data_IF_844095329156
#
_entry.id   IF_844095329156
#
_cell.length_a   1.000
_cell.length_b   1.000
_cell.length_c   1.000
_cell.angle_alpha   90.00
_cell.angle_beta   90.00
_cell.angle_gamma   90.00
#
_symmetry.space_group_name_H-M   'P 1'
#
loop_
_entity.id
_entity.type
_entity.pdbx_description
1 polymer ?
#
# COMPACT_ATOMS: atom_id res chain seq x y z
N UNK A 1 -5.09 -7.61 9.51
CA UNK A 1 -4.61 -5.93 8.81
C UNK A 1 -3.77 -6.46 7.94
N UNK A 2 -3.48 -5.27 6.95
CA UNK A 2 -2.80 -5.70 5.83
C UNK A 2 -1.64 -4.77 5.53
N UNK A 3 -0.60 -5.03 4.81
CA UNK A 3 0.63 -4.17 4.18
C UNK A 3 0.40 -2.65 4.31
N UNK A 4 -1.00 -2.64 3.46
CA UNK A 4 -1.48 -1.07 3.24
C UNK A 4 -1.94 -0.89 4.46
N UNK A 5 -1.07 1.01 5.08
CA UNK A 5 -1.70 1.57 5.62
C UNK A 5 -3.09 2.41 5.79
N UNK A 6 -3.11 2.63 4.73
CA UNK A 6 -4.76 3.46 4.33
C UNK A 6 -5.77 2.10 4.80
N UNK A 7 -6.22 0.87 4.68
CA UNK A 7 -6.93 -0.34 5.07
C UNK A 7 -6.66 -0.48 5.98
N UNK A 8 -5.52 0.03 6.73
CA UNK A 8 -5.18 -0.20 8.48
C UNK A 8 -5.95 0.70 9.02
N UNK A 9 -5.88 1.92 8.83
CA UNK A 9 -6.38 2.54 8.91
C UNK A 9 -8.00 2.88 9.10
N UNK A 10 -8.67 2.74 7.70
CA UNK A 10 -9.99 2.29 7.73
C UNK A 10 -10.68 1.18 8.95
N UNK A 11 -10.32 -0.18 8.85
CA UNK A 11 -10.11 -0.66 9.75
C UNK A 11 -10.41 -0.03 11.32
N UNK A 12 -9.02 0.41 11.59
CA UNK A 12 -9.00 0.99 13.25
C UNK A 12 -9.75 1.83 13.27
N UNK A 13 -10.96 2.99 12.30
CA UNK A 13 -11.14 3.68 12.88
C UNK A 13 -12.79 2.69 12.56
N UNK A 14 -13.30 1.68 12.01
CA UNK A 14 -14.13 0.82 11.70
C UNK A 14 -15.25 1.59 10.19
N UNK A 15 -14.66 2.17 9.31
CA UNK A 15 -14.96 2.18 7.98
C UNK A 15 -15.15 0.96 7.33
N UNK A 16 -14.12 -0.14 7.73
CA UNK A 16 -14.14 -1.63 7.25
C UNK A 16 -14.39 -1.68 8.87
N UNK A 17 -14.75 -3.70 8.56
CA UNK A 17 -14.75 -4.11 9.94
C UNK A 17 -13.29 -4.37 10.34
N UNK A 18 -13.42 -4.40 11.85
CA UNK A 18 -12.68 -3.82 13.15
C UNK A 18 -11.21 -4.94 13.04
N UNK A 19 -11.94 -6.15 12.65
CA UNK A 19 -11.03 -7.26 12.99
C UNK A 19 -10.35 -7.56 11.09
N UNK A 20 -10.99 -6.95 10.20
CA UNK A 20 -10.32 -6.71 8.82
C UNK A 20 -11.08 -7.67 8.52
N UNK A 21 -12.08 -8.71 8.66
CA UNK A 21 -12.65 -9.67 8.14
C UNK A 21 -13.78 -9.90 7.09
N UNK A 22 -14.08 -10.25 6.25
CA UNK A 22 -15.35 -11.01 5.22
C UNK A 22 -15.23 -8.97 4.78
N UNK A 23 -14.17 -8.89 3.89
CA UNK A 23 -14.56 -7.46 3.09
C UNK A 23 -14.70 -7.75 1.81
N UNK A 24 -15.95 -7.24 0.91
CA UNK A 24 -16.39 -6.95 -0.37
C UNK A 24 -15.36 -6.16 -1.04
N UNK A 25 -15.11 -6.17 -2.10
CA UNK A 25 -14.55 -5.13 -3.05
C UNK A 25 -15.93 -3.90 -2.85
N UNK A 26 -16.65 -3.84 -2.56
CA UNK A 26 -18.16 -3.16 -2.23
C UNK A 26 -17.67 -2.08 -1.40
N UNK A 27 -17.59 -2.86 -0.34
CA UNK A 27 -17.32 -2.42 1.12
C UNK A 27 -16.06 -2.14 1.22
N UNK A 28 -14.81 -2.08 0.60
CA UNK A 28 -13.70 -1.71 0.34
C UNK A 28 -14.05 -0.14 -0.02
N UNK A 29 -14.57 0.06 -1.44
CA UNK A 29 -14.94 1.06 -2.22
C UNK A 29 -15.36 1.98 -1.26
N UNK A 30 -16.62 1.86 -0.62
CA UNK A 30 -17.74 2.68 -0.13
C UNK A 30 -16.50 2.80 0.67
N UNK A 31 -15.83 2.14 1.87
CA UNK A 31 -14.70 2.65 2.92
C UNK A 31 -13.76 3.74 2.16
N UNK A 32 -13.25 3.06 1.51
CA UNK A 32 -12.18 4.47 1.09
C UNK A 32 -13.04 5.51 0.24
N UNK A 33 -13.69 5.56 -0.56
CA UNK A 33 -14.47 6.70 -1.20
C UNK A 33 -15.11 7.86 0.18
N UNK A 34 -15.59 7.22 1.02
CA UNK A 34 -16.47 7.83 2.28
C UNK A 34 -15.12 8.50 2.85
N UNK A 35 -14.13 7.70 3.32
CA UNK A 35 -13.11 8.19 4.07
C UNK A 35 -12.37 9.56 3.57
N UNK A 36 -11.43 9.06 2.05
CA UNK A 36 -10.67 9.40 2.19
C UNK A 36 -10.99 10.73 0.80
N UNK A 37 -12.54 10.75 0.73
CA UNK A 37 -13.10 11.88 -0.99
C UNK A 37 -12.47 11.10 -2.29
N UNK A 38 -12.10 10.05 -2.43
CA UNK A 38 -11.70 9.58 -3.72
C UNK A 38 -12.90 9.12 -4.62
N UNK A 39 -12.97 9.06 -5.34
CA UNK A 39 -13.91 8.82 -6.69
C UNK A 39 -14.13 7.33 -6.80
N UNK A 40 -14.77 6.85 -7.45
CA UNK A 40 -15.59 5.78 -7.85
C UNK A 40 -14.35 4.88 -8.69
N UNK A 41 -13.74 5.80 -9.80
CA UNK A 41 -13.07 5.31 -11.18
C UNK A 41 -11.44 5.11 -10.41
N UNK A 42 -11.22 6.28 -9.72
CA UNK A 42 -9.81 6.16 -8.96
C UNK A 42 -9.78 4.54 -8.18
N UNK A 43 -10.94 4.51 -7.39
CA UNK A 43 -11.04 3.49 -6.15
C UNK A 43 -10.83 2.40 -6.93
N UNK A 44 -11.91 2.62 -7.72
CA UNK A 44 -11.98 1.00 -8.38
C UNK A 44 -10.09 0.65 -9.07
N UNK A 45 -9.32 1.38 -9.28
CA UNK A 45 -8.20 1.20 -10.02
C UNK A 45 -7.68 0.26 -8.97
N UNK A 46 -7.54 0.80 -7.58
CA UNK A 46 -6.75 0.14 -6.36
C UNK A 46 -7.27 -1.59 -6.08
N UNK A 47 -8.72 -1.37 -5.56
CA UNK A 47 -9.44 -2.75 -5.41
C UNK A 47 -10.13 -3.70 -6.47
N UNK A 48 -9.87 -3.49 -7.89
CA UNK A 48 -9.88 -4.31 -9.05
C UNK A 48 -8.89 -4.66 -9.34
N UNK A 49 -8.01 -4.08 -9.12
CA UNK A 49 -6.63 -4.99 -9.37
C UNK A 49 -6.09 -5.71 -8.09
N UNK A 50 -6.17 -5.97 -6.94
CA UNK A 50 -6.39 -6.10 -5.60
C UNK A 50 -6.57 -7.94 -5.72
N UNK A 51 -8.14 -7.36 -6.10
CA UNK A 51 -9.22 -8.99 -6.45
C UNK A 51 -8.70 -10.03 -7.56
N UNK A 52 -8.55 -9.12 -8.69
CA UNK A 52 -7.86 -9.51 -9.62
C UNK A 52 -6.45 -10.56 -9.48
N UNK A 53 -6.20 -9.69 -9.28
CA UNK A 53 -4.32 -10.51 -8.36
C UNK A 53 -4.38 -11.22 -7.56
N UNK A 54 -5.31 -11.42 -7.08
CA UNK A 54 -5.55 -12.69 -6.00
C UNK A 54 -6.53 -13.85 -7.02
N UNK A 55 -6.54 -13.57 -7.87
CA UNK A 55 -7.95 -14.44 -8.64
C UNK A 55 -9.17 -14.38 -8.23
N UNK A 56 -9.77 -13.65 -7.71
CA UNK A 56 -10.61 -13.33 -7.17
C UNK A 56 -12.01 -12.62 -8.41
N UNK A 57 -13.18 -12.75 -7.73
CA UNK A 57 -14.16 -12.17 -9.11
C UNK A 57 -14.44 -10.72 -8.83
N UNK A 58 -13.89 -9.59 -9.45
CA UNK A 58 -14.63 -8.36 -9.09
C UNK A 58 -16.10 -8.45 -9.55
N UNK A 59 -16.84 -9.12 -9.78
CA UNK A 59 -18.46 -8.66 -9.69
C UNK A 59 -19.25 -9.66 -9.69
N UNK A 60 -18.69 -10.42 -8.41
CA UNK A 60 -19.33 -11.24 -7.42
C UNK A 60 -19.52 -10.49 -6.22
N UNK A 61 -20.70 -10.26 -5.91
CA UNK A 61 -20.90 -9.67 -4.68
C UNK A 61 -20.40 -9.89 -3.18
N UNK A 62 -20.31 -11.50 -3.37
CA UNK A 62 -20.46 -12.28 -2.27
C UNK A 62 -18.72 -12.92 -2.00
N UNK A 63 -18.32 -12.54 -3.25
CA UNK A 63 -16.52 -12.57 -2.79
C UNK A 63 -15.81 -11.61 -2.08
N UNK A 64 -15.04 -11.71 -0.93
CA UNK A 64 -14.40 -11.25 0.37
C UNK A 64 -12.99 -11.53 0.44
N UNK A 65 -12.50 -10.40 0.93
CA UNK A 65 -11.34 -11.05 1.48
C UNK A 65 -11.36 -10.64 2.52
N UNK A 66 -9.91 -11.10 3.57
CA UNK A 66 -9.46 -10.87 4.56
C UNK A 66 -8.14 -9.58 4.82
N UNK A 67 -7.67 -8.59 5.65
CA UNK A 67 -6.84 -7.79 4.96
C UNK A 67 -5.58 -8.13 5.07
N UNK A 68 -5.48 -9.61 5.46
CA UNK A 68 -4.12 -9.99 5.69
C UNK A 68 -3.81 -10.91 4.31
N UNK A 69 -4.93 -11.50 3.70
CA UNK A 69 -4.67 -11.65 1.95
C UNK A 69 -3.80 -10.63 1.81
N UNK A 70 -3.80 -9.39 1.43
CA UNK A 70 -3.04 -8.76 0.64
C UNK A 70 -1.99 -8.97 1.12
N UNK A 71 -1.15 -9.94 1.74
CA UNK A 71 0.28 -9.97 1.99
C UNK A 71 0.32 -10.93 1.25
N UNK A 72 0.27 -11.30 0.09
CA UNK A 72 1.00 -12.46 -1.20
C UNK A 72 1.67 -11.67 -1.61
N UNK A 73 2.71 -11.98 -1.70
CA UNK A 73 3.81 -11.38 -2.09
C UNK A 73 3.88 -12.02 -3.48
N UNK A 74 4.27 -10.54 -4.55
CA UNK A 74 4.63 -10.94 -5.70
C UNK A 74 2.71 -10.72 -6.38
N UNK A 75 1.87 -10.47 -5.85
CA UNK A 75 0.73 -10.52 -6.21
C UNK A 75 0.73 -8.90 -5.65
N UNK A 76 -0.24 -8.99 -4.85
CA UNK A 76 -0.85 -7.42 -4.11
C UNK A 76 0.58 -7.08 -3.19
N UNK A 77 1.51 -7.74 -2.60
CA UNK A 77 2.32 -7.27 -1.74
C UNK A 77 4.00 -6.70 -2.91
N UNK A 78 4.92 -6.21 -2.68
CA UNK A 78 6.08 -6.34 -3.58
C UNK A 78 7.03 -5.58 -2.74
N UNK A 79 8.27 -6.00 -3.10
CA UNK A 79 9.67 -5.22 -2.08
C UNK A 79 9.40 -4.01 -2.76
N UNK A 80 10.59 -3.58 -1.87
CA UNK A 80 11.28 -1.77 -1.92
C UNK A 80 9.34 -1.31 -1.26
N UNK A 81 8.95 -1.71 -0.34
CA UNK A 81 8.10 -0.70 0.30
C UNK A 81 8.35 0.72 0.67
N UNK A 82 7.97 1.26 1.29
CA UNK A 82 8.06 2.71 1.66
C UNK A 82 8.77 2.68 3.00
N UNK A 83 7.92 1.89 3.91
CA UNK A 83 8.03 1.30 4.98
C UNK A 83 7.70 0.16 5.75
N UNK A 84 7.77 -0.94 5.05
CA UNK A 84 8.08 -2.48 5.39
C UNK A 84 9.20 -2.99 4.81
N UNK A 85 9.84 -4.46 4.94
CA UNK A 85 11.03 -4.90 4.82
C UNK A 85 10.29 -5.86 3.22
N UNK A 86 11.13 -6.16 2.83
CA UNK A 86 11.14 -6.81 1.77
C UNK A 86 10.67 -8.78 1.99
N UNK A 87 10.06 -9.07 1.11
CA UNK A 87 9.80 -10.68 1.61
C UNK A 87 11.20 -11.73 2.12
N UNK A 88 11.96 -11.33 1.66
CA UNK A 88 13.87 -12.19 1.90
C UNK A 88 14.35 -10.87 3.30
N UNK A 89 13.37 -10.55 3.63
CA UNK A 89 14.32 -9.38 5.20
C UNK A 89 13.27 -9.63 5.89
N UNK A 90 12.00 -9.84 6.06
CA UNK A 90 11.60 -10.59 7.09
C UNK A 90 9.81 -10.25 6.74
N UNK A 91 9.12 -9.89 7.84
CA UNK A 91 7.89 -9.65 8.02
C UNK A 91 7.31 -8.30 7.19
N UNK A 92 6.80 -8.87 6.24
CA UNK A 92 5.85 -7.34 5.15
C UNK A 92 4.96 -6.97 5.59
N UNK A 93 3.90 -7.41 6.83
CA UNK A 93 3.64 -6.94 6.97
C UNK A 93 3.47 -5.26 7.94
N UNK A 94 4.10 -5.38 8.94
CA UNK A 94 4.14 -4.66 10.03
C UNK A 94 5.51 -3.11 9.74
N UNK A 95 4.90 -1.88 10.57
CA UNK A 95 5.44 -0.61 10.25
C UNK A 95 7.09 -1.13 10.42
N UNK A 96 8.13 -0.50 9.95
CA UNK A 96 9.32 -0.64 10.62
C UNK A 96 9.52 1.22 10.49
N UNK A 97 9.94 1.61 12.09
CA UNK A 97 10.08 2.86 12.39
C UNK A 97 11.26 3.65 11.94
N UNK A 98 12.06 3.17 11.61
CA UNK A 98 13.39 3.33 11.26
C UNK A 98 13.27 4.11 9.79
N UNK A 99 12.24 3.04 8.96
CA UNK A 99 12.21 3.47 7.38
C UNK A 99 11.01 4.60 7.29
N UNK A 100 9.61 4.53 8.58
CA UNK A 100 9.07 6.19 8.16
C UNK A 100 10.14 7.10 8.67
N UNK A 101 11.23 6.86 9.86
CA UNK A 101 12.00 7.88 10.15
C UNK A 101 12.89 8.42 8.91
N UNK A 102 13.36 7.44 8.13
CA UNK A 102 14.33 7.60 7.50
C UNK A 102 13.35 8.57 6.04
N UNK A 103 12.09 8.36 5.56
CA UNK A 103 11.02 8.45 4.95
C UNK A 103 11.33 9.87 4.79
N UNK A 104 10.72 10.55 6.12
CA UNK A 104 10.75 12.11 7.26
C UNK A 104 11.50 12.32 6.43
N UNK A 105 13.00 11.88 6.89
CA UNK A 105 13.95 12.26 6.84
C UNK A 105 14.58 12.69 5.24
N UNK A 106 14.30 12.24 4.62
CA UNK A 106 14.43 12.60 3.44
C UNK A 106 13.46 13.69 2.53
N UNK A 107 12.78 14.88 3.63
CA UNK A 107 12.34 15.90 3.49
C UNK A 107 13.48 16.67 3.17
N UNK A 108 14.15 16.40 4.10
CA UNK A 108 15.50 17.55 4.52
C UNK A 108 15.06 18.44 5.20
N UNK A 109 15.47 19.73 4.65
CA UNK A 109 15.05 20.91 5.86
C UNK A 109 13.75 21.31 6.04
N UNK A 110 12.65 21.10 4.39
CA UNK A 110 11.41 21.09 4.50
C UNK A 110 10.44 20.48 5.33
N UNK A 111 10.12 21.39 6.14
CA UNK A 111 8.99 20.64 7.29
C UNK A 111 7.97 19.86 6.20
N UNK A 112 7.59 19.83 4.91
CA UNK A 112 6.13 18.63 4.64
C UNK A 112 7.46 17.86 3.51
N UNK A 113 6.68 16.94 3.25
CA UNK A 113 6.87 15.39 2.14
C UNK A 113 6.57 16.29 0.96
N UNK A 114 7.24 16.22 0.02
CA UNK A 114 6.61 17.06 -1.87
C UNK A 114 7.31 15.31 -3.08
N UNK A 115 7.04 16.10 -3.79
CA UNK A 115 7.01 14.56 -4.88
C UNK A 115 8.90 14.97 -4.92
N UNK A 116 9.70 15.58 -4.86
CA UNK A 116 10.68 15.31 -4.29
C UNK A 116 11.37 14.84 -3.29
N UNK A 117 11.08 14.84 -2.31
CA UNK A 117 11.17 14.12 -1.02
C UNK A 117 10.99 12.74 -1.30
N UNK A 118 9.62 12.07 -1.63
CA UNK A 118 9.34 11.19 -1.99
C UNK A 118 9.89 10.15 -3.27
N UNK A 119 10.60 10.82 -4.33
CA UNK A 119 11.13 10.42 -5.03
C UNK A 119 12.64 9.83 -4.67
N UNK A 120 13.03 10.70 -3.53
CA UNK A 120 14.40 10.44 -2.88
C UNK A 120 14.10 8.89 -2.35
N UNK A 121 13.15 8.90 -1.24
CA UNK A 121 12.64 8.00 -0.80
C UNK A 121 12.17 6.62 -1.77
N UNK A 122 11.83 6.35 -2.94
CA UNK A 122 11.21 5.45 -3.49
C UNK A 122 12.91 5.10 -4.02
N UNK A 123 13.90 5.91 -4.29
CA UNK A 123 15.56 5.86 -4.83
C UNK A 123 16.08 4.90 -3.68
N UNK A 124 16.29 5.61 -2.89
CA UNK A 124 16.74 5.08 -1.50
C UNK A 124 16.22 4.04 -0.85
N UNK A 125 15.11 3.30 -1.39
CA UNK A 125 14.00 2.21 -1.36
C UNK A 125 14.71 1.64 -2.23
N UNK A 126 14.88 1.48 -3.19
CA UNK A 126 15.26 0.38 -4.03
C UNK A 126 16.53 0.05 -4.29
N UNK A 127 17.55 0.40 -3.82
CA UNK A 127 18.66 0.17 -3.82
C UNK A 127 19.24 0.05 -2.39
N UNK A 128 18.29 -0.11 -1.08
CA UNK A 128 18.52 -0.52 0.02
C UNK A 128 17.65 -1.82 0.00
N UNK A 129 16.69 -1.96 -0.95
CA UNK A 129 15.96 -3.79 -1.73
C UNK A 129 16.79 -4.48 -2.16
N UNK A 130 17.88 -3.79 -3.09
CA UNK A 130 18.92 -4.61 -3.99
C UNK A 130 20.12 -4.96 -3.28
N UNK A 131 20.94 -4.07 -2.49
CA UNK A 131 21.53 -4.16 -1.41
C UNK A 131 21.01 -5.64 -0.48
N UNK A 132 19.78 -5.95 -0.12
CA UNK A 132 19.15 -6.95 0.69
C UNK A 132 19.52 -8.29 -0.05
N UNK A 133 19.52 -8.17 -1.21
CA UNK A 133 19.35 -9.36 -2.25
C UNK A 133 17.99 -9.35 -3.08
N UNK A 134 17.15 -8.43 -3.11
CA UNK A 134 15.72 -8.93 -3.46
C UNK A 134 16.33 -8.32 -4.64
N UNK A 135 15.26 -9.08 -5.81
CA UNK A 135 15.11 -9.00 -7.27
C UNK A 135 14.96 -7.37 -7.76
N UNK A 136 15.60 -6.90 -8.84
CA UNK A 136 14.97 -5.45 -9.21
C UNK A 136 13.71 -5.86 -9.66
N UNK A 137 12.94 -4.69 -9.25
CA UNK A 137 11.21 -5.31 -9.68
C UNK A 137 10.86 -4.85 -10.60
N UNK A 138 9.77 -5.68 -10.90
CA UNK A 138 9.02 -5.63 -12.30
C UNK A 138 8.79 -4.54 -12.60
N UNK A 139 8.42 -4.17 -13.91
CA UNK A 139 7.30 -2.60 -14.23
C UNK A 139 6.56 -2.40 -13.50
N UNK A 140 5.67 -3.68 -13.51
CA UNK A 140 4.54 -3.98 -12.40
C UNK A 140 4.90 -3.40 -10.88
N UNK A 141 5.69 -3.83 -10.00
CA UNK A 141 6.32 -3.41 -8.68
C UNK A 141 6.17 -1.75 -8.67
N UNK A 142 7.36 -1.06 -9.47
CA UNK A 142 7.68 0.40 -10.07
C UNK A 142 6.90 0.64 -10.08
N UNK A 143 5.68 0.38 -11.21
CA UNK A 143 4.31 1.06 -11.40
C UNK A 143 3.73 1.43 -9.40
N UNK A 144 3.29 0.23 -8.82
CA UNK A 144 2.81 0.28 -7.87
C UNK A 144 3.53 1.20 -6.76
N UNK A 145 4.53 1.11 -6.51
CA UNK A 145 6.08 1.82 -5.46
C UNK A 145 5.39 3.02 -6.18
N UNK A 146 5.01 3.85 -7.41
CA UNK A 146 5.05 4.84 -7.52
C UNK A 146 3.98 5.67 -7.41
N UNK A 147 2.72 4.93 -7.32
CA UNK A 147 1.29 5.08 -7.31
C UNK A 147 0.89 5.07 -5.72
N UNK A 148 1.75 4.17 -4.86
CA UNK A 148 1.42 4.37 -3.85
C UNK A 148 2.41 5.64 -2.65
N UNK A 149 3.74 6.03 -3.28
CA UNK A 149 4.23 7.70 -3.06
C UNK A 149 3.46 8.56 -3.50
N UNK A 150 2.87 8.56 -4.67
CA UNK A 150 2.07 9.62 -4.77
C UNK A 150 0.33 9.87 -3.58
N UNK A 151 -0.01 8.93 -3.39
CA UNK A 151 -1.12 8.49 -2.80
C UNK A 151 -0.60 9.39 -1.14
N UNK A 152 0.31 8.71 -0.71
CA UNK A 152 1.28 9.88 0.43
C UNK A 152 0.90 11.10 0.24
N UNK A 153 0.86 12.35 -0.61
CA UNK A 153 0.72 12.99 -0.61
C UNK A 153 -0.40 13.43 -1.20
N UNK A 154 -1.62 12.60 -1.87
CA UNK A 154 -2.30 12.98 -2.19
C UNK A 154 -3.67 13.03 -1.03
N UNK A 155 -3.29 12.16 -0.55
CA UNK A 155 -4.26 11.61 0.64
C UNK A 155 -4.29 12.91 2.37
N UNK A 156 -2.03 13.37 2.65
CA UNK A 156 -2.43 13.89 3.60
C UNK A 156 -1.78 15.02 3.29
N UNK A 157 -1.65 15.65 1.91
CA UNK A 157 -1.61 17.02 1.59
C UNK A 157 -2.36 18.09 1.77
#
# INVERSE_FOLDING_TARGET
RSPCPLLNTLANHGFLNRDGRSLTMYHIDAAIMSAMNMDLNTTQLFTANCFTELGLSTTDPSVAIDLEDLNAHGLTEHDASLTRLDKIQGDTLRLQPHMLDNMLNDAGPSPFLNTTSMGRTRARRERESLAAGSPILTSKAQGSCMIEAALVLVLLG
#
